data_IF_148608015938
#
_entry.id   IF_148608015938
#
_cell.length_a   1.000
_cell.length_b   1.000
_cell.length_c   1.000
_cell.angle_alpha   90.00
_cell.angle_beta   90.00
_cell.angle_gamma   90.00
#
_symmetry.space_group_name_H-M   'P 1'
#
loop_
_entity.id
_entity.type
_entity.pdbx_description
1 polymer ?
#
# COMPACT_ATOMS: atom_id res chain seq x y z
N UNK A 1 -14.23 39.83 73.00
CA UNK A 1 -12.99 38.85 71.92
C UNK A 1 -13.17 37.32 72.60
N UNK A 2 -13.95 36.78 71.56
CA UNK A 2 -14.58 35.42 72.44
C UNK A 2 -13.88 34.13 72.05
N UNK A 3 -13.90 33.64 73.30
CA UNK A 3 -13.13 32.17 72.99
C UNK A 3 -13.69 31.53 74.09
N UNK A 4 -14.90 30.08 73.36
CA UNK A 4 -15.16 29.28 74.89
C UNK A 4 -15.96 28.25 74.03
N UNK A 5 -14.38 27.21 74.42
CA UNK A 5 -15.43 26.04 75.26
C UNK A 5 -16.48 25.24 73.69
N UNK A 6 -16.16 23.62 73.65
CA UNK A 6 -16.74 22.26 74.34
C UNK A 6 -15.93 21.14 74.25
N UNK A 7 -16.39 20.40 75.27
CA UNK A 7 -15.62 19.22 75.43
C UNK A 7 -16.59 17.61 74.58
N UNK A 8 -15.76 16.85 74.40
CA UNK A 8 -16.00 15.44 74.57
C UNK A 8 -17.43 14.68 74.31
N UNK A 9 -17.06 13.30 73.85
CA UNK A 9 -17.82 12.14 73.93
C UNK A 9 -18.31 11.30 72.95
N UNK A 10 -18.14 10.01 72.46
CA UNK A 10 -18.53 9.05 72.50
C UNK A 10 -19.22 8.78 70.92
N UNK A 11 -18.94 7.35 70.95
CA UNK A 11 -19.83 6.42 69.84
C UNK A 11 -21.08 6.70 68.87
N UNK A 12 -20.68 6.15 67.88
CA UNK A 12 -21.43 5.75 66.73
C UNK A 12 -21.32 4.51 65.78
N UNK A 13 -21.90 3.30 66.00
CA UNK A 13 -21.74 2.36 64.89
C UNK A 13 -20.85 2.39 63.78
N UNK A 14 -20.09 0.81 63.66
CA UNK A 14 -19.94 -0.18 61.92
C UNK A 14 -21.00 -0.01 61.22
N UNK A 15 -20.45 0.44 60.42
CA UNK A 15 -20.80 0.84 58.96
C UNK A 15 -20.02 -0.78 58.13
N UNK A 16 -21.20 -1.88 57.63
CA UNK A 16 -20.55 -2.81 56.89
C UNK A 16 -20.44 -2.28 55.48
N UNK A 17 -19.07 -2.55 55.01
CA UNK A 17 -19.28 -2.34 53.49
C UNK A 17 -19.45 -3.94 52.92
N UNK A 18 -20.59 -3.84 52.72
CA UNK A 18 -21.60 -4.90 51.12
C UNK A 18 -20.67 -4.32 50.28
N UNK A 19 -19.22 -5.18 50.00
CA UNK A 19 -18.83 -5.06 48.75
C UNK A 19 -19.39 -6.37 47.39
N UNK A 20 -20.31 -5.36 46.57
CA UNK A 20 -21.40 -6.32 45.57
C UNK A 20 -20.18 -6.08 44.44
N UNK A 21 -19.44 -7.62 44.14
CA UNK A 21 -18.20 -7.61 43.06
C UNK A 21 -19.95 -8.11 41.56
N UNK A 22 -19.68 -7.16 40.66
CA UNK A 22 -20.50 -7.63 39.67
C UNK A 22 -18.77 -8.01 38.62
N UNK A 23 -19.00 -8.99 38.61
CA UNK A 23 -18.62 -9.70 37.22
C UNK A 23 -18.81 -9.64 35.97
N UNK A 24 -18.57 -8.13 35.30
CA UNK A 24 -18.69 -8.18 34.20
C UNK A 24 -17.74 -9.01 33.19
N UNK A 25 -18.75 -10.08 32.82
CA UNK A 25 -17.64 -10.66 31.92
C UNK A 25 -17.42 -10.37 30.76
N UNK A 26 -16.45 -9.86 30.56
CA UNK A 26 -16.01 -9.45 29.42
C UNK A 26 -15.86 -10.31 27.96
N UNK A 27 -16.68 -10.26 27.21
CA UNK A 27 -16.62 -11.05 26.20
C UNK A 27 -15.80 -10.76 25.17
N UNK A 28 -14.81 -11.39 25.27
CA UNK A 28 -13.33 -11.05 24.02
C UNK A 28 -13.85 -11.21 22.65
N UNK A 29 -14.76 -10.51 22.34
CA UNK A 29 -15.17 -10.03 21.07
C UNK A 29 -13.80 -10.05 20.40
N UNK A 30 -13.44 -11.10 19.36
CA UNK A 30 -12.00 -11.09 18.79
C UNK A 30 -12.05 -9.73 17.72
N UNK A 31 -10.83 -9.07 18.50
CA UNK A 31 -10.66 -7.83 17.26
C UNK A 31 -9.77 -8.47 16.19
N UNK A 32 -10.99 -8.11 15.22
CA UNK A 32 -10.41 -7.97 13.41
C UNK A 32 -9.87 -7.28 13.11
N UNK A 33 -8.80 -7.49 13.70
CA UNK A 33 -7.66 -6.49 13.15
C UNK A 33 -7.37 -6.12 11.61
N UNK A 34 -7.25 -4.95 11.28
CA UNK A 34 -8.42 -3.81 10.51
C UNK A 34 -7.26 -3.97 9.48
N UNK A 35 -6.78 -4.46 7.94
CA UNK A 35 -5.69 -4.61 7.28
C UNK A 35 -4.97 -3.67 6.74
N UNK A 36 -5.16 -2.57 7.23
CA UNK A 36 -5.12 -1.39 6.52
C UNK A 36 -4.69 -0.12 6.71
N UNK A 37 -5.12 0.34 8.03
CA UNK A 37 -5.12 0.78 8.96
C UNK A 37 -4.07 0.64 10.25
N UNK A 38 -4.02 -0.24 10.52
CA UNK A 38 -3.08 -0.96 11.27
C UNK A 38 -1.53 -0.76 10.65
N UNK A 39 -0.77 0.23 11.22
CA UNK A 39 0.71 0.30 11.12
C UNK A 39 1.72 -1.30 10.96
N UNK A 40 0.83 -1.97 12.28
CA UNK A 40 1.77 -3.23 12.69
C UNK A 40 1.13 -4.40 11.40
N UNK A 41 -0.02 -3.87 10.52
CA UNK A 41 -0.81 -4.89 9.59
C UNK A 41 0.43 -4.73 8.09
N UNK A 42 0.69 -3.35 8.76
CA UNK A 42 1.53 -3.13 6.83
C UNK A 42 2.52 -3.54 6.98
N UNK A 43 3.55 -3.61 8.25
CA UNK A 43 4.78 -4.18 8.10
C UNK A 43 4.90 -5.56 8.33
N UNK A 44 3.80 -6.36 8.65
CA UNK A 44 3.89 -8.11 9.06
C UNK A 44 4.13 -8.60 7.52
N UNK A 45 5.56 -8.91 7.11
CA UNK A 45 5.98 -9.65 5.67
C UNK A 45 5.33 -11.04 5.79
N UNK A 46 5.16 -11.61 6.84
CA UNK A 46 4.61 -12.93 6.66
C UNK A 46 3.12 -13.35 6.86
N UNK A 47 2.54 -12.22 6.85
CA UNK A 47 0.97 -12.32 6.15
C UNK A 47 0.59 -13.31 5.14
N UNK A 48 0.37 -14.37 5.13
CA UNK A 48 -0.28 -14.75 3.90
C UNK A 48 -1.15 -13.80 3.07
N UNK A 49 -0.67 -13.02 2.30
CA UNK A 49 -1.43 -12.66 1.33
C UNK A 49 -1.89 -13.21 0.09
N UNK A 50 -3.75 -13.16 0.52
CA UNK A 50 -4.60 -13.66 -0.29
C UNK A 50 -4.77 -13.31 -1.69
N UNK A 51 -4.12 -14.38 -2.47
CA UNK A 51 -3.83 -13.35 -4.22
C UNK A 51 -4.98 -12.61 -4.70
N UNK A 52 -6.22 -12.89 -4.57
CA UNK A 52 -7.60 -12.57 -5.05
C UNK A 52 -7.72 -11.06 -4.28
N UNK A 53 -7.73 -10.99 -3.20
CA UNK A 53 -7.34 -9.40 -2.49
C UNK A 53 -6.31 -8.75 -2.26
N UNK A 54 -5.34 -9.29 -3.21
CA UNK A 54 -4.10 -8.50 -3.32
C UNK A 54 -4.05 -7.24 -4.38
N UNK A 55 -3.95 -6.07 -3.85
CA UNK A 55 -3.78 -5.13 -4.50
C UNK A 55 -5.14 -4.10 -4.49
N UNK A 56 -6.20 -4.87 -3.58
CA UNK A 56 -7.65 -4.31 -2.95
C UNK A 56 -7.14 -2.64 -1.95
N UNK A 57 -7.68 -1.95 -2.21
CA UNK A 57 -7.91 -0.32 -1.22
C UNK A 57 -8.97 -0.71 -0.85
N UNK A 58 -9.12 -0.42 0.50
CA UNK A 58 -10.22 -0.07 1.64
C UNK A 58 -9.76 1.51 1.86
N UNK A 59 -10.97 2.05 1.31
CA UNK A 59 -11.00 3.42 1.78
C UNK A 59 -12.53 3.62 2.81
N UNK A 60 -11.92 4.20 3.62
CA UNK A 60 -12.51 4.82 5.11
C UNK A 60 -12.48 5.79 4.91
N UNK A 61 -14.16 6.49 4.66
CA UNK A 61 -14.53 7.56 4.06
C UNK A 61 -14.73 8.75 5.19
N UNK A 62 -14.96 8.27 6.24
CA UNK A 62 -14.62 9.07 7.51
C UNK A 62 -13.51 8.88 8.22
N UNK A 63 -12.49 9.62 8.92
CA UNK A 63 -11.53 9.30 10.13
C UNK A 63 -12.54 9.80 11.64
N UNK A 64 -13.67 9.86 11.06
CA UNK A 64 -14.35 9.39 12.64
C UNK A 64 -14.91 8.05 12.41
N UNK A 65 -15.23 8.03 13.39
CA UNK A 65 -15.47 6.05 13.77
C UNK A 65 -17.44 5.67 13.52
N UNK A 66 -17.90 7.19 12.73
CA UNK A 66 -19.48 6.87 12.96
C UNK A 66 -20.04 7.16 11.76
N UNK A 67 -19.28 6.57 10.80
CA UNK A 67 -19.81 5.88 9.29
C UNK A 67 -21.27 4.79 9.19
N UNK A 68 -22.09 4.78 8.90
CA UNK A 68 -22.77 4.38 8.95
C UNK A 68 -22.72 3.04 7.94
N UNK A 69 -21.85 2.85 6.94
CA UNK A 69 -22.34 1.98 5.99
C UNK A 69 -21.05 1.27 5.47
N UNK A 70 -20.51 0.13 5.20
CA UNK A 70 -19.97 -0.45 5.14
C UNK A 70 -18.61 0.11 4.67
N UNK A 71 -16.48 0.04 4.58
CA UNK A 71 -15.68 0.65 4.04
C UNK A 71 -16.03 0.21 2.51
N UNK A 72 -15.45 1.13 1.66
CA UNK A 72 -15.46 0.95 0.59
C UNK A 72 -14.10 -0.09 0.08
N UNK A 73 -14.25 -0.82 -0.97
CA UNK A 73 -12.99 -1.53 -1.56
C UNK A 73 -12.66 -1.33 -2.62
N UNK A 74 -12.06 -0.46 -3.35
CA UNK A 74 -11.53 -0.43 -4.39
C UNK A 74 -10.43 -1.48 -4.78
N UNK A 75 -10.71 -2.13 -6.15
CA UNK A 75 -9.72 -3.19 -6.67
C UNK A 75 -9.03 -2.92 -7.55
N UNK A 76 -7.62 -2.87 -7.70
CA UNK A 76 -7.27 -2.33 -8.41
C UNK A 76 -6.83 -2.94 -9.89
N UNK A 77 -6.85 -4.32 -9.78
CA UNK A 77 -6.84 -5.58 -10.92
C UNK A 77 -8.02 -5.24 -11.76
N UNK A 78 -9.07 -4.84 -10.99
CA UNK A 78 -10.55 -4.72 -11.77
C UNK A 78 -10.19 -3.27 -13.12
N UNK A 79 -9.53 -2.67 -12.46
CA UNK A 79 -9.30 -1.14 -13.56
C UNK A 79 -8.29 -1.03 -14.13
N UNK A 80 -7.10 -1.78 -13.51
CA UNK A 80 -5.78 -1.93 -14.01
C UNK A 80 -5.85 -2.66 -15.75
N UNK A 81 -7.16 -3.92 -15.61
CA UNK A 81 -7.09 -4.56 -17.05
C UNK A 81 -7.60 -3.29 -17.93
N UNK A 82 -8.18 -2.13 -17.70
CA UNK A 82 -9.10 -1.30 -18.48
C UNK A 82 -8.24 0.25 -18.61
N UNK A 83 -7.57 0.38 -17.46
CA UNK A 83 -7.38 2.02 -17.45
C UNK A 83 -6.10 1.94 -17.14
N UNK A 84 -4.92 2.59 -17.61
CA UNK A 84 -3.52 2.53 -16.87
C UNK A 84 -3.58 3.56 -15.69
N UNK A 85 -2.57 3.40 -14.76
CA UNK A 85 -2.55 3.93 -13.25
C UNK A 85 -2.42 5.44 -13.52
N UNK A 86 -2.03 6.70 -14.34
CA UNK A 86 -2.26 7.67 -14.93
C UNK A 86 -3.61 8.11 -14.76
N UNK A 87 -4.50 7.20 -15.41
CA UNK A 87 -5.94 8.12 -15.45
C UNK A 87 -6.72 8.46 -14.35
N UNK A 88 -6.24 6.99 -12.95
CA UNK A 88 -6.58 7.52 -11.69
C UNK A 88 -5.87 8.80 -10.83
N UNK A 89 -4.60 8.34 -10.89
CA UNK A 89 -3.81 8.87 -9.69
C UNK A 89 -3.10 10.56 -10.49
N UNK A 90 -3.38 10.88 -11.77
CA UNK A 90 -3.22 12.21 -12.55
C UNK A 90 -4.42 12.88 -13.04
N UNK A 91 -5.06 12.18 -14.17
CA UNK A 91 -6.04 12.85 -14.41
C UNK A 91 -7.25 12.76 -13.12
N UNK A 92 -6.98 11.84 -12.63
CA UNK A 92 -8.69 11.74 -11.70
C UNK A 92 -8.09 12.40 -10.05
N UNK A 93 -6.98 12.87 -9.94
CA UNK A 93 -6.40 12.96 -8.89
C UNK A 93 -6.37 12.52 -7.94
N UNK A 94 -6.05 11.11 -8.34
CA UNK A 94 -6.58 10.27 -6.48
C UNK A 94 -5.07 10.19 -6.23
N UNK A 95 -4.87 10.23 -4.84
CA UNK A 95 -3.41 10.19 -4.40
C UNK A 95 -2.78 8.83 -4.34
N UNK A 96 -1.52 8.71 -4.00
CA UNK A 96 -1.01 7.63 -4.65
C UNK A 96 -1.15 7.21 -2.95
N UNK A 97 -0.86 7.75 -2.11
CA UNK A 97 -1.53 7.36 -0.86
C UNK A 97 -2.94 7.35 -0.27
N UNK A 98 -3.29 6.20 0.34
CA UNK A 98 -4.51 5.84 0.82
C UNK A 98 -5.38 6.60 1.66
N UNK A 99 -6.32 6.93 1.69
CA UNK A 99 -7.29 7.59 2.59
C UNK A 99 -6.53 9.26 3.13
N UNK A 100 -6.07 9.83 1.97
CA UNK A 100 -5.70 11.43 2.11
C UNK A 100 -6.37 12.47 1.52
N UNK A 101 -7.70 11.94 0.70
CA UNK A 101 -8.48 12.49 0.18
C UNK A 101 -10.12 11.94 1.05
N UNK A 102 -10.93 13.01 1.16
CA UNK A 102 -12.25 13.03 1.76
C UNK A 102 -12.81 12.86 0.41
N UNK A 103 -14.03 12.09 -0.08
CA UNK A 103 -14.74 11.59 -1.31
C UNK A 103 -15.83 11.51 -0.89
N UNK A 104 -17.09 12.33 -0.97
CA UNK A 104 -17.92 13.07 -0.76
C UNK A 104 -19.07 11.89 -1.97
N UNK A 105 -20.07 11.42 -1.20
CA UNK A 105 -21.57 11.49 -2.41
C UNK A 105 -21.58 12.50 -3.70
N UNK A 106 -21.67 13.72 -2.91
CA UNK A 106 -21.80 14.81 -3.64
C UNK A 106 -20.80 14.78 -5.25
N UNK A 107 -19.74 14.69 -4.26
CA UNK A 107 -18.47 14.76 -5.41
C UNK A 107 -18.58 13.42 -6.38
N UNK A 108 -18.76 12.24 -6.30
CA UNK A 108 -19.29 11.17 -7.19
C UNK A 108 -20.37 11.85 -8.03
N UNK A 109 -21.51 12.41 -7.07
CA UNK A 109 -22.95 13.02 -8.11
C UNK A 109 -22.05 14.10 -9.23
N UNK A 110 -21.80 14.62 -8.58
CA UNK A 110 -21.00 15.89 -9.47
C UNK A 110 -20.26 14.70 -11.00
N UNK A 111 -19.38 13.91 -11.17
CA UNK A 111 -19.06 13.27 -11.68
C UNK A 111 -17.68 13.26 -11.20
N UNK A 112 -16.93 13.57 -10.16
CA UNK A 112 -15.94 13.27 -10.15
C UNK A 112 -15.29 12.00 -9.25
N UNK A 113 -13.89 11.70 -9.10
CA UNK A 113 -13.42 10.44 -8.36
C UNK A 113 -14.41 8.97 -9.45
N UNK A 114 -14.82 8.54 -8.69
CA UNK A 114 -15.89 6.83 -8.83
C UNK A 114 -16.83 7.71 -9.99
N UNK A 115 -17.09 8.73 -9.71
CA UNK A 115 -18.22 9.19 -10.27
C UNK A 115 -18.46 9.41 -12.14
N UNK A 116 -16.25 9.69 -11.95
CA UNK A 116 -16.52 9.78 -13.77
C UNK A 116 -16.29 8.94 -14.35
N UNK A 117 -16.82 7.45 -13.82
CA UNK A 117 -16.99 6.49 -14.74
C UNK A 117 -18.14 5.40 -14.36
N UNK A 118 -18.45 5.55 -12.85
CA UNK A 118 -19.44 4.72 -12.57
C UNK A 118 -20.92 5.93 -12.68
N UNK A 119 -20.97 6.32 -13.69
CA UNK A 119 -21.99 7.10 -14.46
C UNK A 119 -23.82 6.24 -14.85
N UNK A 120 -23.45 4.87 -15.12
CA UNK A 120 -24.70 4.10 -15.45
C UNK A 120 -24.26 3.90 -16.88
N UNK A 121 -22.88 4.33 -17.70
CA UNK A 121 -23.08 4.56 -18.98
C UNK A 121 -21.37 3.56 -19.26
N UNK A 122 -20.23 4.06 -18.77
CA UNK A 122 -18.85 3.95 -18.57
C UNK A 122 -18.65 2.44 -17.89
N UNK A 123 -19.46 2.84 -16.79
CA UNK A 123 -19.44 1.34 -15.69
C UNK A 123 -20.87 1.78 -15.02
N UNK A 124 -20.89 0.51 -14.09
CA UNK A 124 -22.34 0.32 -13.29
C UNK A 124 -22.89 1.21 -12.70
N UNK A 125 -23.73 1.92 -12.00
CA UNK A 125 -24.47 3.04 -11.68
C UNK A 125 -23.87 3.22 -10.50
N UNK A 126 -24.19 4.30 -9.78
CA UNK A 126 -23.56 5.11 -8.52
C UNK A 126 -25.03 4.43 -7.37
N UNK A 127 -26.20 4.06 -7.68
CA UNK A 127 -26.77 3.64 -6.73
C UNK A 127 -26.88 2.20 -6.34
N UNK A 128 -25.54 1.80 -6.63
CA UNK A 128 -25.55 0.21 -6.64
C UNK A 128 -24.15 0.04 -5.40
N UNK A 129 -24.65 0.76 -3.82
CA UNK A 129 -23.92 0.73 -2.84
C UNK A 129 -23.55 -0.48 -2.50
N UNK A 130 -23.43 -1.60 -2.54
CA UNK A 130 -23.20 -2.96 -2.35
C UNK A 130 -21.68 -3.69 -3.49
N UNK A 131 -21.90 -2.93 -4.05
CA UNK A 131 -20.32 -3.28 -5.40
C UNK A 131 -19.38 -2.43 -4.72
N UNK A 132 -19.32 -1.44 -4.27
CA UNK A 132 -18.48 -0.14 -3.33
C UNK A 132 -18.27 -0.96 -1.99
N UNK A 133 -19.31 -0.69 -1.59
CA UNK A 133 -19.24 -1.02 0.06
C UNK A 133 -19.26 -2.04 0.44
N UNK A 134 -18.37 -3.02 0.20
CA UNK A 134 -18.10 -4.24 -0.13
C UNK A 134 -17.53 -5.25 0.81
N UNK A 135 -16.37 -3.75 1.64
CA UNK A 135 -15.69 -4.15 3.04
C UNK A 135 -16.67 -5.64 4.08
N UNK A 136 -15.68 -6.76 4.06
CA UNK A 136 -16.17 -7.46 4.90
C UNK A 136 -17.27 -8.89 4.39
N UNK A 137 -17.82 -8.33 3.17
CA UNK A 137 -18.38 -9.59 1.84
C UNK A 137 -17.34 -10.09 1.34
N UNK A 138 -17.75 -11.62 1.49
CA UNK A 138 -16.86 -12.46 0.64
C UNK A 138 -17.03 -12.14 -0.69
N UNK A 139 -15.13 -11.76 -1.31
CA UNK A 139 -15.48 -11.67 -2.33
C UNK A 139 -15.81 -12.79 -2.96
N UNK A 140 -16.39 -12.93 -4.33
CA UNK A 140 -16.39 -14.17 -5.66
C UNK A 140 -15.09 -14.65 -6.22
N UNK A 141 -14.46 -15.29 -5.44
CA UNK A 141 -13.07 -15.28 -5.68
C UNK A 141 -13.16 -16.18 -6.87
N UNK A 142 -14.34 -16.91 -7.37
CA UNK A 142 -14.15 -17.58 -8.67
C UNK A 142 -14.23 -16.60 -10.10
N UNK A 143 -14.76 -15.74 -9.71
CA UNK A 143 -15.25 -14.83 -10.43
C UNK A 143 -13.43 -14.30 -11.18
N UNK A 144 -13.01 -13.85 -10.02
CA UNK A 144 -11.66 -13.04 -10.09
C UNK A 144 -10.91 -14.69 -11.04
N UNK A 145 -10.70 -15.49 -10.74
CA UNK A 145 -9.96 -16.17 -11.07
C UNK A 145 -10.09 -16.48 -13.03
N UNK A 146 -11.43 -16.69 -13.33
CA UNK A 146 -11.91 -16.72 -14.63
C UNK A 146 -11.80 -15.02 -15.39
N UNK A 147 -11.95 -14.17 -14.72
CA UNK A 147 -11.45 -12.99 -15.12
C UNK A 147 -9.32 -12.76 -15.87
N UNK A 148 -8.93 -13.45 -14.82
CA UNK A 148 -7.52 -13.15 -14.90
C UNK A 148 -6.80 -15.04 -15.32
N UNK A 149 -7.65 -15.61 -16.00
CA UNK A 149 -7.44 -17.01 -16.52
C UNK A 149 -6.59 -16.60 -17.30
N UNK A 150 -6.89 -16.31 -18.49
CA UNK A 150 -6.27 -15.89 -19.70
C UNK A 150 -4.75 -15.00 -19.63
N UNK A 151 -4.47 -14.39 -18.20
CA UNK A 151 -2.81 -13.36 -18.60
C UNK A 151 -2.21 -13.96 -17.94
N UNK A 152 -0.68 -13.55 -18.37
CA UNK A 152 0.70 -14.56 -18.21
C UNK A 152 0.84 -14.46 -16.07
N UNK A 153 0.81 -15.56 -15.68
CA UNK A 153 1.08 -15.88 -14.50
C UNK A 153 2.37 -15.56 -14.04
N UNK A 154 2.54 -15.06 -12.15
CA UNK A 154 3.50 -14.97 -11.42
C UNK A 154 3.46 -15.90 -10.75
N UNK A 155 4.34 -15.75 -10.04
CA UNK A 155 4.51 -16.63 -8.46
C UNK A 155 4.07 -15.71 -7.26
N UNK A 156 4.02 -14.35 -7.49
CA UNK A 156 3.86 -13.38 -6.80
C UNK A 156 3.06 -12.68 -6.84
N UNK A 157 1.96 -12.18 -5.37
CA UNK A 157 1.40 -10.60 -5.42
C UNK A 157 0.35 -11.88 -5.77
N UNK A 158 -0.85 -11.35 -6.56
CA UNK A 158 -1.90 -11.75 -7.27
C UNK A 158 -1.58 -13.00 -8.29
N UNK A 159 -0.38 -13.29 -8.91
CA UNK A 159 -0.16 -14.17 -9.87
C UNK A 159 -0.65 -14.04 -10.97
N UNK A 160 -0.53 -12.98 -11.42
CA UNK A 160 -0.35 -12.35 -12.83
C UNK A 160 1.03 -11.24 -13.26
N UNK A 161 1.37 -11.83 -14.21
CA UNK A 161 2.42 -10.96 -14.74
C UNK A 161 2.15 -9.56 -15.30
N UNK A 162 1.68 -8.36 -14.71
CA UNK A 162 1.16 -7.19 -15.48
C UNK A 162 1.93 -6.81 -16.72
N UNK A 163 3.31 -6.66 -16.84
CA UNK A 163 3.85 -6.11 -17.46
C UNK A 163 4.06 -7.00 -18.74
N UNK A 164 4.19 -8.55 -18.64
CA UNK A 164 4.18 -9.04 -19.52
C UNK A 164 2.96 -9.05 -20.45
N UNK A 165 2.02 -9.26 -19.00
CA UNK A 165 0.30 -8.57 -19.73
C UNK A 165 -0.23 -7.74 -20.80
N UNK A 166 0.98 -6.51 -20.58
CA UNK A 166 0.61 -5.20 -21.57
C UNK A 166 1.69 -5.46 -22.24
N UNK A 167 2.69 -6.20 -22.48
CA UNK A 167 3.77 -6.18 -23.53
C UNK A 167 3.26 -7.45 -24.97
N UNK A 168 2.55 -8.50 -24.04
CA UNK A 168 1.99 -9.28 -25.14
C UNK A 168 0.71 -9.10 -25.95
N UNK A 169 0.43 -7.86 -25.24
CA UNK A 169 -1.34 -6.98 -25.08
C UNK A 169 -2.35 -7.97 -24.87
N UNK A 170 -2.08 -8.70 -23.83
CA UNK A 170 -3.29 -9.53 -23.24
C UNK A 170 -4.32 -8.64 -23.15
N UNK A 171 -3.90 -7.77 -22.42
CA UNK A 171 -4.26 -6.07 -22.03
C UNK A 171 -3.88 -4.86 -22.71
N UNK A 172 -4.86 -3.40 -23.15
CA UNK A 172 -4.61 -2.71 -23.61
C UNK A 172 -5.45 -1.37 -23.08
N UNK A 173 -4.61 -1.23 -21.33
CA UNK A 173 -5.84 -0.29 -20.48
C UNK A 173 -5.53 1.21 -21.74
N UNK A 174 -6.72 1.95 -21.18
CA UNK A 174 -6.55 2.92 -21.98
C UNK A 174 -6.22 4.03 -20.92
N UNK A 175 -5.23 4.93 -21.84
CA UNK A 175 -4.22 5.95 -21.03
C UNK A 175 -4.68 7.07 -20.58
N UNK A 176 -6.02 7.41 -20.88
CA UNK A 176 -6.65 8.58 -20.42
C UNK A 176 -8.26 8.36 -20.56
N UNK A 177 -9.19 9.04 -19.69
CA UNK A 177 -10.64 9.86 -19.75
C UNK A 177 -11.29 9.56 -21.16
N UNK A 178 -12.24 8.70 -21.35
CA UNK A 178 -13.13 9.41 -22.47
C UNK A 178 -13.11 10.58 -23.13
N UNK A 179 -12.19 11.15 -24.10
CA UNK A 179 -12.51 12.49 -25.05
C UNK A 179 -11.47 13.11 -23.84
N UNK A 180 -10.83 12.77 -23.52
CA UNK A 180 -9.42 13.68 -22.92
C UNK A 180 -8.07 12.93 -24.16
N UNK A 181 -7.53 14.12 -23.92
CA UNK A 181 -6.29 13.87 -25.15
C UNK A 181 -5.19 12.68 -23.94
N UNK A 182 -4.91 11.73 -24.76
CA UNK A 182 -3.69 10.50 -24.00
C UNK A 182 -2.56 11.88 -23.67
N UNK A 183 -2.01 11.75 -22.84
CA UNK A 183 -0.91 12.23 -22.32
C UNK A 183 -0.07 11.38 -21.96
N UNK A 184 0.49 10.20 -22.97
CA UNK A 184 1.29 9.10 -22.52
C UNK A 184 2.53 9.49 -22.93
N UNK A 185 3.73 9.82 -22.09
CA UNK A 185 5.28 9.83 -21.94
C UNK A 185 5.56 8.62 -21.89
N UNK A 186 6.24 7.67 -22.60
CA UNK A 186 6.96 6.82 -22.50
C UNK A 186 8.87 6.77 -22.20
N UNK A 187 9.07 6.69 -21.33
CA UNK A 187 10.78 6.96 -21.26
C UNK A 187 11.13 5.75 -20.93
N UNK A 188 12.22 5.46 -22.06
CA UNK A 188 13.16 4.63 -22.17
C UNK A 188 14.56 5.12 -20.96
N UNK A 189 15.29 3.53 -20.80
CA UNK A 189 16.64 3.69 -20.15
C UNK A 189 16.37 3.32 -18.61
N UNK A 190 17.55 2.63 -18.33
CA UNK A 190 17.45 1.67 -16.89
C UNK A 190 18.19 2.98 -15.77
N UNK A 191 17.91 2.87 -14.83
CA UNK A 191 18.78 3.61 -13.96
C UNK A 191 19.53 2.36 -12.91
N UNK A 192 20.93 1.67 -12.95
CA UNK A 192 21.62 1.07 -11.80
C UNK A 192 21.99 2.32 -10.59
N UNK A 193 21.01 0.99 -9.51
CA UNK A 193 20.70 1.97 -7.95
C UNK A 193 21.68 1.15 -7.52
N UNK A 194 23.12 1.47 -7.21
CA UNK A 194 24.10 1.14 -6.02
C UNK A 194 23.45 0.36 -4.44
N UNK A 195 23.81 -1.02 -4.09
CA UNK A 195 23.17 -1.32 -3.04
C UNK A 195 24.64 -1.28 -1.61
N UNK A 196 25.39 -0.49 -1.77
CA UNK A 196 26.57 -0.60 -1.28
C UNK A 196 27.00 -0.54 0.23
N UNK A 197 25.86 0.13 0.78
CA UNK A 197 25.73 0.66 2.11
C UNK A 197 25.79 -0.56 3.20
N UNK A 198 25.12 -1.93 3.03
CA UNK A 198 25.49 -2.80 3.38
C UNK A 198 26.28 -4.17 3.24
N UNK A 199 27.08 -4.78 4.08
CA UNK A 199 28.11 -6.01 3.28
C UNK A 199 27.67 -7.07 4.67
N UNK A 200 27.28 -8.51 4.02
CA UNK A 200 27.69 -8.66 2.12
C UNK A 200 26.31 -7.71 1.58
N UNK A 201 25.99 -6.98 0.59
CA UNK A 201 24.72 -5.80 -0.21
C UNK A 201 24.41 -7.54 -0.57
N UNK A 202 23.52 -7.57 -1.18
CA UNK A 202 22.65 -8.34 -2.68
C UNK A 202 22.74 -7.30 -3.79
N UNK A 203 22.96 -7.81 -4.94
CA UNK A 203 23.11 -7.65 -6.18
C UNK A 203 22.14 -6.54 -6.47
N UNK A 204 22.81 -5.32 -7.10
CA UNK A 204 22.65 -3.82 -7.56
C UNK A 204 20.72 -3.73 -7.88
N UNK A 205 20.20 -2.70 -7.61
CA UNK A 205 18.82 -2.83 -8.24
C UNK A 205 18.79 -1.72 -9.83
N UNK A 206 18.06 -2.62 -10.38
CA UNK A 206 18.08 -2.04 -12.00
C UNK A 206 16.52 -1.52 -12.09
N UNK A 207 16.35 -0.37 -11.79
CA UNK A 207 14.62 0.57 -12.28
C UNK A 207 15.03 0.52 -13.60
N UNK A 208 13.70 0.50 -14.45
CA UNK A 208 13.77 0.42 -15.71
C UNK A 208 12.18 1.68 -15.82
N UNK A 209 12.51 2.73 -16.53
CA UNK A 209 11.34 3.71 -16.64
C UNK A 209 10.29 3.15 -17.64
N UNK A 210 10.61 2.36 -18.71
CA UNK A 210 9.77 2.10 -19.86
C UNK A 210 8.86 1.54 -18.76
N UNK A 211 8.76 0.36 -18.74
CA UNK A 211 8.03 -0.56 -18.00
C UNK A 211 7.00 -0.27 -16.65
N UNK A 212 7.30 1.23 -16.06
CA UNK A 212 6.89 1.79 -15.05
C UNK A 212 5.99 3.37 -15.78
N UNK A 213 6.48 4.16 -16.72
CA UNK A 213 6.17 5.13 -17.83
C UNK A 213 4.84 4.16 -18.70
N UNK A 214 4.94 3.18 -18.67
CA UNK A 214 3.86 2.35 -19.78
C UNK A 214 2.60 2.41 -19.00
N UNK A 215 2.40 2.87 -18.00
CA UNK A 215 1.36 3.13 -16.96
C UNK A 215 1.11 4.28 -16.26
N UNK A 216 2.01 5.00 -15.77
CA UNK A 216 2.44 6.11 -15.26
C UNK A 216 2.93 7.43 -15.90
N UNK A 217 2.42 8.37 -14.72
CA UNK A 217 3.14 9.57 -15.60
C UNK A 217 4.30 10.28 -14.65
N UNK A 218 4.63 11.55 -15.38
CA UNK A 218 6.36 11.45 -14.75
C UNK A 218 5.93 12.05 -13.30
N UNK A 219 4.75 12.85 -13.02
CA UNK A 219 4.41 13.17 -12.08
C UNK A 219 3.72 12.70 -10.89
N UNK A 220 3.86 11.38 -11.41
CA UNK A 220 3.02 10.12 -10.33
C UNK A 220 4.39 9.78 -9.30
N UNK A 221 5.86 10.00 -10.12
CA UNK A 221 7.14 9.62 -9.49
C UNK A 221 8.26 11.04 -9.21
N UNK A 222 8.17 11.82 -9.65
CA UNK A 222 8.59 13.24 -10.03
C UNK A 222 7.72 14.57 -9.13
N UNK A 223 8.22 15.31 -8.32
CA UNK A 223 9.91 15.16 -7.65
C UNK A 223 9.25 14.64 -6.05
N UNK A 224 8.09 14.01 -5.91
CA UNK A 224 8.19 13.14 -4.77
C UNK A 224 7.55 11.74 -5.51
N UNK A 225 7.71 10.71 -4.90
CA UNK A 225 8.47 10.02 -4.19
C UNK A 225 10.16 10.63 -4.41
N UNK A 226 10.63 10.71 -5.62
CA UNK A 226 11.89 10.89 -6.29
C UNK A 226 12.10 12.12 -6.60
N UNK A 227 13.37 12.20 -6.09
CA UNK A 227 13.94 13.84 -7.36
C UNK A 227 14.65 13.23 -8.46
N UNK A 228 14.12 13.33 -9.90
CA UNK A 228 14.79 13.40 -10.76
C UNK A 228 16.41 13.54 -11.21
N UNK A 229 17.34 13.26 -10.38
CA UNK A 229 18.63 13.32 -10.25
C UNK A 229 19.67 12.14 -9.89
N UNK A 230 20.40 11.67 -10.49
CA UNK A 230 21.37 10.55 -10.07
C UNK A 230 21.86 11.44 -8.63
N UNK A 231 21.45 9.91 -7.73
CA UNK A 231 22.27 10.40 -6.46
C UNK A 231 21.38 11.03 -5.13
N UNK A 232 20.28 11.73 -5.60
CA UNK A 232 19.56 12.84 -5.00
C UNK A 232 18.74 11.83 -4.08
N UNK A 233 18.69 10.86 -3.80
CA UNK A 233 17.28 9.99 -3.10
C UNK A 233 18.39 9.03 -2.42
N UNK A 234 19.69 9.29 -1.70
CA UNK A 234 20.45 9.07 -0.61
C UNK A 234 19.79 8.03 0.75
N UNK A 235 18.79 8.46 1.31
CA UNK A 235 18.39 8.33 2.48
C UNK A 235 17.44 6.76 1.78
N UNK A 236 17.01 6.58 0.90
CA UNK A 236 16.33 5.49 0.46
C UNK A 236 17.39 4.30 1.19
N UNK A 237 16.31 3.29 1.77
CA UNK A 237 16.38 2.00 2.14
C UNK A 237 15.34 1.20 2.10
N UNK A 238 15.77 -0.23 2.47
CA UNK A 238 14.53 -0.86 2.65
C UNK A 238 13.82 -0.96 3.82
N UNK A 239 14.35 -0.18 4.64
CA UNK A 239 12.74 0.11 5.82
C UNK A 239 12.06 1.63 5.49
N UNK A 240 12.67 2.03 4.59
CA UNK A 240 11.65 3.20 4.21
C UNK A 240 10.88 2.42 2.90
N UNK A 241 11.39 1.52 1.96
CA UNK A 241 10.69 0.89 1.17
C UNK A 241 9.14 0.25 1.73
N UNK A 242 9.49 -0.91 2.87
CA UNK A 242 8.38 -1.49 3.43
C UNK A 242 7.45 -0.68 4.00
N UNK A 243 8.20 0.34 4.97
CA UNK A 243 7.19 1.85 5.52
C UNK A 243 6.45 2.58 4.18
N UNK A 244 6.59 1.94 2.82
CA UNK A 244 5.76 2.82 1.61
C UNK A 244 5.98 3.67 1.56
N UNK A 245 7.47 3.81 1.65
CA UNK A 245 8.32 5.55 0.97
C UNK A 245 8.87 4.73 -0.26
N UNK A 246 9.40 5.58 -1.60
CA UNK A 246 9.72 5.24 -2.61
C UNK A 246 9.34 4.57 -3.21
N UNK A 247 10.06 3.23 -4.00
CA UNK A 247 9.72 2.02 -4.42
C UNK A 247 8.12 1.28 -3.62
N UNK A 248 8.25 1.59 -2.77
CA UNK A 248 7.04 0.72 -1.91
C UNK A 248 5.75 1.86 -1.57
N UNK A 249 5.85 3.21 -2.02
CA UNK A 249 4.72 3.14 -2.59
C UNK A 249 3.47 2.82 -3.25
N UNK A 250 3.85 2.29 -4.11
CA UNK A 250 3.31 1.29 -5.38
C UNK A 250 3.90 -0.41 -4.88
N UNK A 251 4.85 -0.79 -4.55
CA UNK A 251 5.24 -2.15 -4.30
C UNK A 251 4.69 -2.70 -2.98
N UNK A 252 4.69 -3.97 -2.56
CA UNK A 252 4.00 -4.55 -1.18
C UNK A 252 2.25 -3.86 -1.21
N UNK A 253 1.80 -3.11 -2.38
CA UNK A 253 0.77 -2.74 -1.75
C UNK A 253 -0.09 -3.12 -3.30
N UNK A 254 0.25 -2.52 -4.13
CA UNK A 254 -0.85 -2.44 -5.66
C UNK A 254 0.16 -3.01 -6.66
N UNK A 255 1.57 -3.27 -6.47
CA UNK A 255 2.56 -3.58 -7.17
C UNK A 255 3.17 -4.83 -7.10
N UNK A 256 3.57 -5.84 -7.41
CA UNK A 256 4.56 -6.76 -6.98
C UNK A 256 4.99 -6.79 -5.09
N UNK A 257 4.85 -8.10 -4.63
CA UNK A 257 5.49 -7.92 -3.36
C UNK A 257 6.87 -7.83 -3.38
N UNK A 258 6.95 -7.47 -2.20
CA UNK A 258 8.64 -7.20 -1.77
C UNK A 258 9.77 -8.18 -1.83
N UNK A 259 9.18 -9.49 -1.38
CA UNK A 259 9.53 -10.84 -1.27
C UNK A 259 10.17 -11.42 -2.18
N UNK A 260 9.81 -10.68 -4.25
CA UNK A 260 10.49 -11.02 -4.62
C UNK A 260 11.40 -10.33 -5.09
N UNK A 261 12.64 -10.72 -4.28
CA UNK A 261 13.96 -9.48 -4.45
C UNK A 261 14.83 -9.60 -5.36
N UNK A 262 14.77 -10.72 -5.88
CA UNK A 262 15.57 -10.25 -7.03
C UNK A 262 15.07 -10.28 -8.65
N UNK A 263 13.87 -9.64 -8.48
CA UNK A 263 13.20 -8.44 -9.43
C UNK A 263 13.71 -7.33 -9.39
N UNK A 264 13.66 -7.08 -8.11
CA UNK A 264 14.36 -5.13 -8.42
C UNK A 264 16.15 -5.83 -8.02
N UNK A 265 16.69 -6.48 -7.35
CA UNK A 265 18.14 -6.60 -7.02
C UNK A 265 18.61 -7.34 -8.21
N UNK A 266 18.72 -7.51 -9.53
CA UNK A 266 18.89 -7.92 -10.88
C UNK A 266 20.26 -7.74 -11.65
N UNK A 267 20.77 -6.85 -10.70
CA UNK A 267 22.11 -6.72 -11.93
C UNK A 267 23.08 -7.69 -10.95
N UNK A 268 24.50 -8.18 -12.13
CA UNK A 268 24.78 -9.33 -11.57
C UNK A 268 25.94 -9.02 -10.69
N UNK A 269 25.83 -9.45 -9.38
CA UNK A 269 26.87 -9.32 -7.91
C UNK A 269 28.28 -9.14 -8.11
N UNK A 270 28.45 -7.54 -8.01
CA UNK A 270 29.93 -7.09 -8.08
C UNK A 270 31.03 -7.68 -7.27
N UNK A 271 31.73 -8.26 -8.21
CA UNK A 271 32.93 -8.59 -7.44
C UNK A 271 33.50 -7.89 -6.43
N UNK A 272 33.79 -8.51 -5.47
CA UNK A 272 34.36 -8.01 -3.73
C UNK A 272 35.99 -8.21 -4.58
N UNK A 273 36.59 -6.98 -5.13
CA UNK A 273 37.81 -7.21 -5.23
C UNK A 273 38.35 -7.56 -3.45
N UNK A 274 39.15 -8.58 -3.15
CA UNK A 274 39.55 -9.35 -2.13
C UNK A 274 40.66 -7.66 -1.72
N UNK A 275 41.42 -7.37 -0.82
CA UNK A 275 42.31 -6.28 -0.90
C UNK A 275 43.04 -7.08 -0.89
N UNK A 276 44.30 -6.45 -1.48
CA UNK A 276 45.32 -7.11 -2.35
C UNK A 276 46.35 -6.90 -0.97
N UNK A 277 46.33 -8.50 -0.45
CA UNK A 277 47.13 -9.04 0.85
C UNK A 277 48.40 -8.63 1.18
N UNK A 278 48.53 -7.67 2.04
CA UNK A 278 49.70 -7.03 2.86
C UNK A 278 50.60 -8.52 2.96
N UNK A 279 51.58 -7.93 2.29
CA UNK A 279 52.62 -8.49 1.41
C UNK A 279 53.55 -8.97 2.92
N UNK A 280 53.38 -10.04 3.23
CA UNK A 280 54.61 -11.09 4.27
C UNK A 280 55.66 -11.04 4.34
N UNK A 281 56.13 -9.95 4.66
CA UNK A 281 57.34 -9.54 4.65
C UNK A 281 57.99 -10.21 5.80
N UNK A 282 58.22 -11.45 6.31
CA UNK A 282 59.36 -12.30 6.86
C UNK A 282 59.98 -11.91 7.67
N UNK A 283 59.44 -12.72 8.87
CA UNK A 283 60.15 -12.82 10.16
C UNK A 283 60.99 -13.83 10.04
N UNK A 284 62.28 -13.77 9.72
CA UNK A 284 63.37 -14.29 9.56
C UNK A 284 63.62 -15.23 10.98
N UNK A 285 63.64 -16.53 11.06
CA UNK A 285 64.09 -17.66 12.00
C UNK A 285 65.47 -16.92 11.92
N UNK A 286 65.83 -16.35 13.64
CA UNK A 286 67.26 -17.15 14.13
C UNK A 286 67.16 -16.45 15.56
#
# INVERSE_FOLDING_TARGET
MKDRTREYLRNGSAVVFSAVILFFAVSASGVRADTQTDVKGAIDQRRVINPSTYGDIIMKTSLTDSAPDKPVVFKHWTHRTKYTCNVCHTDLGFPLKANTVEIKQADIDAGKYCGACHDGKTAFGRSECAKCHSYGLKADEKKIDEQLAGLPKDGFGNKVNWVAALQDRKITPAASLPGKPVDKEVKEGDVVIPVTKFSPHPPDVLFSHKVHTEQLHCSSCHPVPFVAEKGANPDRNMIKIISGQYCGVCHDRVSFPLNDCFRCHSQPVQKIEEPEGEDKKGVKKD
#
